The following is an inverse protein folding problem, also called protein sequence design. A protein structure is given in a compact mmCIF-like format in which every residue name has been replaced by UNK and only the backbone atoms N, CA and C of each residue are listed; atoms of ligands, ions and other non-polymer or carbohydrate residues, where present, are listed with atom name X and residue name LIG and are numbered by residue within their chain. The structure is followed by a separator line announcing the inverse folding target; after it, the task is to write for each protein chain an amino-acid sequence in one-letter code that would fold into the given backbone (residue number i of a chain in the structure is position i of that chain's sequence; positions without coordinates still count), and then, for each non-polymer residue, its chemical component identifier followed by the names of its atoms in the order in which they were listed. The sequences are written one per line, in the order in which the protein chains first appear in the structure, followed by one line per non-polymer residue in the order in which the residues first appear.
data_IF_750126230308
#
_entry.id   IF_750126230308
#
_cell.length_a   1.000
_cell.length_b   1.000
_cell.length_c   1.000
_cell.angle_alpha   90.00
_cell.angle_beta   90.00
_cell.angle_gamma   90.00
#
_symmetry.space_group_name_H-M   'P 1'
#
loop_
_entity.id
_entity.type
_entity.pdbx_description
1 polymer ?
#
# COMPACT_ATOMS: atom_id res chain seq x y z
N UNK A 1 1.07 0.44 8.75
CA UNK A 1 1.98 0.87 8.52
C UNK A 1 2.30 1.39 7.25
N UNK A 2 1.44 0.74 6.03
CA UNK A 2 1.57 1.69 4.69
C UNK A 2 1.67 2.93 4.33
N UNK A 3 0.57 3.41 4.61
CA UNK A 3 -0.20 4.84 4.71
C UNK A 3 0.84 6.07 5.95
N UNK A 4 1.27 5.82 6.67
CA UNK A 4 2.31 6.51 7.36
C UNK A 4 3.55 6.51 6.26
N UNK A 5 4.03 4.98 5.94
CA UNK A 5 5.85 5.28 5.39
C UNK A 5 5.10 5.77 3.82
N UNK A 6 4.02 5.66 3.39
CA UNK A 6 3.98 6.17 2.05
C UNK A 6 4.36 7.70 1.95
N UNK A 7 3.28 8.62 2.94
CA UNK A 7 2.99 9.81 3.38
C UNK A 7 4.24 10.09 3.95
N UNK A 8 5.20 9.14 4.65
CA UNK A 8 6.33 10.00 5.01
C UNK A 8 7.43 10.17 3.78
N UNK A 9 7.48 9.32 2.93
CA UNK A 9 8.30 9.16 1.48
C UNK A 9 8.08 10.56 0.83
N UNK A 10 6.42 10.65 0.50
CA UNK A 10 6.06 11.61 -0.17
C UNK A 10 6.56 13.17 0.28
N UNK A 11 6.34 13.36 1.29
CA UNK A 11 6.19 14.50 2.13
C UNK A 11 8.59 14.72 2.24
N UNK A 12 9.00 13.93 2.05
CA UNK A 12 10.55 13.73 2.08
C UNK A 12 10.71 14.54 0.51
N UNK A 13 9.87 14.41 -0.35
CA UNK A 13 10.12 14.98 -1.88
C UNK A 13 9.40 16.19 -1.89
N UNK A 14 8.30 16.66 -0.90
CA UNK A 14 7.65 18.03 -1.05
C UNK A 14 6.82 17.79 -1.60
N UNK A 15 5.96 16.34 -1.49
CA UNK A 15 4.59 15.72 -2.40
C UNK A 15 3.48 15.68 -1.45
N UNK A 16 3.30 16.51 0.30
CA UNK A 16 2.86 16.56 0.74
C UNK A 16 1.30 16.81 0.50
N UNK A 17 1.15 17.64 -0.66
CA UNK A 17 -0.33 18.36 -1.21
C UNK A 17 -0.28 17.50 -2.30
N UNK A 18 0.39 16.63 -2.80
CA UNK A 18 -0.02 16.07 -4.11
C UNK A 18 -1.26 14.77 -3.84
N UNK A 19 -0.89 14.33 -2.91
CA UNK A 19 -1.43 12.68 -2.56
C UNK A 19 -2.65 13.12 -1.26
N UNK A 20 -3.60 12.49 -1.51
CA UNK A 20 -4.74 12.35 0.00
C UNK A 20 -4.93 10.70 0.46
N UNK A 21 -3.87 10.04 1.11
CA UNK A 21 -3.65 9.20 1.50
C UNK A 21 -4.39 8.74 2.80
N UNK A 22 -5.08 7.35 2.67
CA UNK A 22 -5.90 7.22 3.96
C UNK A 22 -5.46 5.33 3.92
N UNK A 23 -5.81 4.78 4.78
CA UNK A 23 -5.85 3.03 5.05
C UNK A 23 -7.27 3.10 6.08
N UNK A 24 -7.80 1.46 5.43
CA UNK A 24 -8.87 0.70 5.82
C UNK A 24 -8.60 -0.46 5.87
N UNK A 25 -9.81 -1.26 6.63
CA UNK A 25 -9.66 -3.09 6.76
C UNK A 25 -10.53 -3.40 5.32
N UNK A 26 -10.66 -4.86 5.23
CA UNK A 26 -11.22 -5.56 4.74
C UNK A 26 -12.36 -6.18 5.72
N UNK A 27 -12.29 -6.29 6.51
CA UNK A 27 -13.00 -7.33 8.03
C UNK A 27 -13.29 -6.20 9.34
N UNK A 28 -13.93 -6.45 10.46
CA UNK A 28 -14.48 -5.70 10.92
C UNK A 28 -13.71 -6.02 12.79
N UNK A 29 -13.12 -6.96 12.05
CA UNK A 29 -12.05 -8.00 13.47
C UNK A 29 -11.36 -6.55 14.20
N UNK A 30 -10.74 -5.75 13.45
CA UNK A 30 -10.22 -4.37 14.39
C UNK A 30 -10.95 -3.14 14.56
N UNK A 31 -11.89 -3.56 14.17
CA UNK A 31 -12.67 -1.90 14.01
C UNK A 31 -12.38 -1.35 15.63
N UNK A 32 -12.19 0.09 15.12
CA UNK A 32 -11.78 0.73 16.06
C UNK A 32 -10.83 0.92 16.78
N UNK A 33 -9.88 -0.47 16.80
CA UNK A 33 -8.21 -0.20 17.48
C UNK A 33 -7.26 0.76 16.67
N UNK A 34 -6.39 1.15 17.56
CA UNK A 34 -5.54 1.85 16.98
C UNK A 34 -4.46 0.93 16.54
N UNK A 35 -3.12 1.39 16.01
CA UNK A 35 -1.86 0.67 15.52
C UNK A 35 -1.50 0.35 16.19
N UNK A 36 -1.09 -1.42 16.26
CA UNK A 36 -0.95 -2.80 17.02
C UNK A 36 0.45 -2.49 17.32
N UNK A 37 0.91 -2.48 18.79
CA UNK A 37 1.69 -1.80 19.30
C UNK A 37 3.41 -2.06 18.81
N UNK A 38 3.40 -3.38 17.83
CA UNK A 38 4.61 -3.63 17.53
C UNK A 38 4.90 -3.35 16.20
N UNK A 39 3.56 -2.73 15.63
CA UNK A 39 4.05 -1.66 14.42
C UNK A 39 4.28 -0.62 14.81
N UNK A 40 3.41 0.24 15.73
CA UNK A 40 4.20 1.95 15.99
C UNK A 40 6.01 1.76 16.03
N UNK A 41 5.99 0.32 17.19
CA UNK A 41 7.57 0.38 17.48
C UNK A 41 8.57 0.35 16.31
N UNK A 42 8.12 -0.62 15.47
CA UNK A 42 8.95 -0.78 14.35
C UNK A 42 9.04 0.70 13.37
N UNK A 43 7.70 1.49 13.55
CA UNK A 43 7.78 2.47 12.65
C UNK A 43 8.85 3.09 13.34
N UNK A 44 8.49 3.91 14.60
CA UNK A 44 9.21 4.49 16.01
C UNK A 44 10.58 4.23 15.17
N UNK A 45 11.45 2.94 15.44
CA UNK A 45 12.46 2.62 15.02
C UNK A 45 13.21 3.49 13.43
N UNK A 46 12.12 3.55 12.83
CA UNK A 46 12.55 3.80 11.57
C UNK A 46 12.75 5.21 11.27
N UNK A 47 12.05 6.05 12.18
CA UNK A 47 11.79 7.02 12.30
C UNK A 47 10.56 7.81 11.06
N UNK A 48 9.72 7.09 11.40
CA UNK A 48 8.70 7.12 10.28
C UNK A 48 7.41 7.71 11.18
N UNK A 49 7.03 9.02 11.32
CA UNK A 49 5.71 9.47 11.99
C UNK A 49 4.67 9.09 11.86
N UNK A 50 3.79 9.10 12.91
CA UNK A 50 2.53 8.44 12.61
C UNK A 50 1.98 9.19 13.33
N UNK A 51 0.34 9.43 13.19
CA UNK A 51 -0.54 10.04 14.08
C UNK A 51 -1.62 8.76 14.63
N UNK A 52 -2.90 9.52 14.96
CA UNK A 52 -3.74 8.50 15.28
C UNK A 52 -4.80 8.10 14.59
N UNK A 53 -4.57 6.71 14.78
CA UNK A 53 -5.38 6.09 13.37
C UNK A 53 -6.15 4.90 14.17
N UNK A 54 -7.25 4.99 14.02
CA UNK A 54 -8.55 3.75 14.56
C UNK A 54 -8.95 2.83 12.78
N UNK A 55 -8.71 1.33 12.78
CA UNK A 55 -9.52 0.59 11.45
C UNK A 55 -10.65 0.59 11.52
N UNK A 56 -10.75 0.83 10.45
CA UNK A 56 -12.42 1.08 10.23
C UNK A 56 -12.66 -0.15 9.01
N UNK A 57 -13.72 -0.78 8.41
CA UNK A 57 -13.87 -1.38 7.33
C UNK A 57 -14.04 -0.37 6.03
N UNK A 58 -13.60 -0.95 4.94
CA UNK A 58 -13.69 0.12 3.88
C UNK A 58 -15.05 0.47 3.38
N UNK A 59 -16.02 1.61 3.08
CA UNK A 59 -17.09 1.64 2.18
C UNK A 59 -16.82 1.48 1.11
N UNK A 60 -18.30 1.05 0.35
CA UNK A 60 -18.20 1.50 -1.16
C UNK A 60 -18.07 2.83 -1.18
N UNK A 61 -18.17 4.07 -0.63
CA UNK A 61 -17.82 5.21 -0.86
C UNK A 61 -16.62 5.28 -0.63
N UNK A 62 -15.81 5.31 -0.05
CA UNK A 62 -14.08 4.92 -0.05
C UNK A 62 -14.16 4.10 -0.92
N UNK A 63 -14.01 3.80 -1.44
CA UNK A 63 -13.48 2.87 -2.57
C UNK A 63 -13.71 3.64 -3.88
N UNK A 64 -15.07 4.05 -4.16
CA UNK A 64 -15.32 5.00 -5.22
C UNK A 64 -14.88 6.37 -5.45
N UNK A 65 -14.78 6.98 -4.30
CA UNK A 65 -13.64 8.11 -4.40
C UNK A 65 -12.27 7.73 -4.65
N UNK A 66 -11.41 6.87 -4.36
CA UNK A 66 -10.13 6.42 -4.18
C UNK A 66 -10.06 6.63 -5.97
N UNK A 67 -8.80 7.35 -6.19
CA UNK A 67 -8.56 6.65 -7.52
C UNK A 67 -7.65 5.67 -7.79
N UNK A 68 -6.97 5.07 -6.58
CA UNK A 68 -6.29 3.74 -6.52
C UNK A 68 -6.38 3.18 -4.91
N UNK A 69 -6.81 2.13 -5.25
CA UNK A 69 -6.89 1.07 -4.10
C UNK A 69 -5.90 0.11 -3.78
N UNK A 70 -4.82 0.80 -2.84
CA UNK A 70 -3.74 -0.39 -3.02
C UNK A 70 -3.90 -2.07 -1.62
N UNK A 71 -3.50 -2.88 -1.61
CA UNK A 71 -4.06 -3.89 -1.21
C UNK A 71 -1.91 -4.89 -0.96
N UNK A 72 -2.48 -5.61 0.31
CA UNK A 72 -0.96 -6.37 0.80
C UNK A 72 -0.80 -7.28 0.36
N UNK A 73 -1.82 -7.69 0.01
CA UNK A 73 -1.92 -10.08 0.02
C UNK A 73 -3.45 -10.40 -1.06
N UNK A 74 -3.61 -11.35 -1.38
CA UNK A 74 -4.33 -11.97 -2.05
C UNK A 74 -5.50 -12.13 -1.64
N UNK A 75 -5.60 -12.26 -0.19
CA UNK A 75 -6.43 -12.05 0.85
C UNK A 75 -7.56 -11.09 0.40
N UNK A 76 -6.74 -9.75 1.13
CA UNK A 76 -7.45 -8.43 0.68
C UNK A 76 -7.64 -8.32 -0.90
N UNK A 77 -7.22 -8.64 -1.75
CA UNK A 77 -7.94 -8.57 -3.16
C UNK A 77 -9.31 -9.73 -3.14
N UNK A 78 -9.41 -10.58 -2.83
CA UNK A 78 -10.31 -11.39 -2.65
C UNK A 78 -11.89 -10.62 -2.23
N UNK A 79 -11.36 -10.69 -1.12
CA UNK A 79 -12.12 -9.60 0.09
C UNK A 79 -12.62 -7.98 -0.43
N UNK A 80 -11.77 -7.59 -1.24
CA UNK A 80 -12.04 -6.36 -1.93
C UNK A 80 -13.59 -6.50 -3.09
N UNK A 81 -13.49 -7.85 -3.76
CA UNK A 81 -14.13 -7.84 -4.35
C UNK A 81 -15.51 -8.31 -4.28
N UNK A 82 -15.58 -9.12 -3.10
CA UNK A 82 -16.70 -9.52 -2.60
C UNK A 82 -17.35 -7.84 -2.05
N UNK A 83 -16.86 -6.82 -1.52
CA UNK A 83 -17.38 -5.87 -1.11
C UNK A 83 -17.79 -5.13 -1.93
N UNK A 84 -16.89 -5.12 -3.11
CA UNK A 84 -17.24 -3.89 -4.13
C UNK A 84 -17.37 -4.49 -5.50
N UNK A 85 -17.42 -5.86 -5.81
CA UNK A 85 -17.82 -6.22 -6.86
C UNK A 85 -16.78 -6.12 -8.24
N UNK A 86 -15.61 -5.11 -7.91
CA UNK A 86 -14.89 -4.63 -8.52
C UNK A 86 -13.36 -4.77 -8.21
N UNK A 87 -12.58 -4.73 -9.12
CA UNK A 87 -11.43 -4.83 -8.62
C UNK A 87 -10.40 -3.79 -9.73
N UNK A 88 -11.30 -3.20 -10.95
CA UNK A 88 -10.34 -2.63 -12.25
C UNK A 88 -9.25 -1.44 -11.34
N UNK A 89 -9.14 -1.21 -10.22
CA UNK A 89 -8.17 0.06 -9.32
C UNK A 89 -7.56 -0.33 -8.28
N UNK A 90 -7.44 -1.87 -8.05
CA UNK A 90 -7.22 -2.33 -6.79
C UNK A 90 -5.74 -2.99 -7.49
N UNK A 91 -5.00 -3.11 -6.68
CA UNK A 91 -3.18 -3.44 -7.09
C UNK A 91 -2.59 -4.27 -5.52
N UNK A 92 -1.59 -5.14 -5.80
CA UNK A 92 -1.19 -5.38 -4.90
C UNK A 92 0.11 -4.64 -4.34
N UNK A 93 0.97 -4.26 -3.31
CA UNK A 93 1.94 -3.36 -3.49
C UNK A 93 3.32 -3.72 -3.96
N UNK A 94 3.52 -4.78 -3.81
CA UNK A 94 4.66 -5.49 -4.20
C UNK A 94 4.44 -5.60 -5.92
N UNK A 95 3.45 -5.07 -6.65
CA UNK A 95 3.31 -5.16 -8.08
C UNK A 95 4.23 -4.12 -8.41
N UNK A 96 4.55 -2.96 -7.94
CA UNK A 96 5.34 -1.93 -8.09
C UNK A 96 6.88 -2.21 -8.36
N UNK A 97 7.31 -3.16 -6.91
CA UNK A 97 8.54 -3.43 -7.08
C UNK A 97 8.70 -4.64 -8.41
N UNK A 98 7.89 -5.40 -8.39
CA UNK A 98 8.05 -6.05 -10.11
C UNK A 98 8.29 -5.70 -11.32
N UNK A 99 7.39 -4.43 -10.88
CA UNK A 99 7.34 -3.42 -12.54
C UNK A 99 8.89 -2.61 -12.57
N UNK A 100 8.73 -2.35 -11.72
CA UNK A 100 10.91 -1.61 -11.40
C UNK A 100 11.58 -2.67 -11.48
N UNK A 101 11.48 -3.86 -11.49
CA UNK A 101 12.71 -4.75 -11.48
C UNK A 101 13.23 -4.97 -13.18
N UNK A 102 11.40 -5.83 -13.76
CA UNK A 102 11.27 -5.62 -15.05
C UNK A 102 11.73 -4.28 -16.25
N UNK A 103 11.58 -3.52 -15.66
CA UNK A 103 11.38 -2.26 -16.24
C UNK A 103 13.42 -1.46 -16.19
N UNK A 104 14.07 -2.51 -15.17
CA UNK A 104 15.68 -2.20 -15.39
C UNK A 104 16.16 -3.26 -16.10
N UNK A 105 15.49 -4.16 -16.32
CA UNK A 105 15.80 -5.64 -16.59
C UNK A 105 15.75 -5.59 -18.68
N UNK A 106 14.89 -4.33 -18.94
CA UNK A 106 14.37 -4.39 -20.45
C UNK A 106 13.25 -5.05 -20.81
N UNK A 107 12.66 -5.88 -19.60
CA UNK A 107 10.95 -6.30 -20.12
C UNK A 107 9.96 -6.04 -20.24
N UNK A 108 9.04 -6.14 -21.42
CA UNK A 108 7.43 -6.13 -20.59
C UNK A 108 7.18 -6.71 -19.84
N UNK A 109 6.71 -5.77 -18.86
CA UNK A 109 5.68 -6.53 -17.66
C UNK A 109 4.29 -6.81 -17.88
N UNK A 110 3.96 -8.41 -18.04
CA UNK A 110 2.78 -8.89 -17.81
C UNK A 110 2.65 -8.77 -16.61
N UNK A 111 1.82 -8.41 -15.98
CA UNK A 111 1.24 -8.32 -14.49
C UNK A 111 0.23 -9.29 -14.41
N UNK A 112 0.56 -10.32 -14.12
CA UNK A 112 -0.22 -11.61 -13.43
C UNK A 112 -0.50 -11.47 -11.79
N UNK A 113 -1.02 -10.89 -11.36
CA UNK A 113 -1.75 -10.71 -9.81
C UNK A 113 -1.59 -12.27 -9.19
N UNK A 114 -1.85 -12.98 -10.00
CA UNK A 114 -1.13 -14.54 -8.84
C UNK A 114 0.26 -14.61 -8.91
N UNK A 115 0.71 -14.06 -9.65
CA UNK A 115 2.30 -14.40 -9.76
C UNK A 115 2.91 -12.91 -8.72
N UNK A 116 2.51 -12.07 -8.54
CA UNK A 116 2.87 -10.72 -7.88
C UNK A 116 2.97 -11.51 -6.37
N UNK A 117 4.06 -11.00 -5.79
CA UNK A 117 4.30 -11.72 -3.92
C UNK A 117 3.66 -10.51 -3.10
N UNK A 118 3.13 -11.71 -2.33
CA UNK A 118 2.16 -10.91 -0.78
C UNK A 118 3.07 -10.04 -0.37
N UNK A 119 2.90 -8.67 1.00
CA UNK A 119 3.64 -8.65 1.51
C UNK A 119 2.89 -9.47 3.08
N UNK A 120 3.89 -10.67 3.54
CA UNK A 120 3.80 -11.27 4.77
C UNK A 120 2.86 -10.51 6.00
N UNK A 121 1.91 -10.75 6.27
CA UNK A 121 1.01 -10.39 7.22
C UNK A 121 1.71 -10.60 8.75
N UNK A 122 2.49 -9.71 9.37
CA UNK A 122 3.38 -9.48 10.63
C UNK A 122 2.77 -9.81 11.94
N UNK A 123 1.40 -10.04 11.93
CA UNK A 123 0.41 -10.27 12.82
C UNK A 123 0.61 -12.21 12.83
N UNK A 124 0.79 -12.90 12.04
CA UNK A 124 1.05 -14.55 12.01
C UNK A 124 2.69 -14.57 11.64
N UNK A 125 3.33 -13.75 10.89
CA UNK A 125 4.43 -14.06 11.28
C UNK A 125 5.45 -13.81 12.57
N UNK A 126 4.86 -12.79 12.89
CA UNK A 126 5.63 -12.07 13.96
C UNK A 126 6.86 -11.15 13.68
N UNK A 127 7.37 -11.26 12.26
CA UNK A 127 8.19 -10.28 11.65
C UNK A 127 8.11 -9.15 11.29
N UNK A 128 7.76 -8.28 12.23
CA UNK A 128 7.40 -6.46 11.73
C UNK A 128 8.75 -5.95 11.07
N UNK A 129 9.58 -5.95 11.33
CA UNK A 129 10.77 -5.59 10.57
C UNK A 129 11.11 -6.30 8.82
N UNK A 130 10.46 -7.29 8.73
CA UNK A 130 10.50 -7.73 7.34
C UNK A 130 9.22 -7.23 6.53
N UNK A 131 7.92 -7.08 7.28
CA UNK A 131 7.04 -6.41 6.69
C UNK A 131 7.03 -4.73 6.17
N UNK A 132 8.16 -4.10 7.52
CA UNK A 132 8.39 -2.67 7.10
C UNK A 132 9.48 -2.62 5.83
N UNK A 133 10.13 -3.55 5.55
CA UNK A 133 10.93 -4.13 4.33
C UNK A 133 10.29 -3.67 3.47
N UNK A 134 9.46 -4.70 2.89
CA UNK A 134 8.45 -5.22 1.85
C UNK A 134 7.53 -3.69 1.83
N UNK A 135 7.13 -3.44 2.90
CA UNK A 135 6.42 -1.97 2.50
C UNK A 135 6.44 -0.64 2.28
N UNK A 136 7.82 -0.43 2.80
CA UNK A 136 9.00 0.26 2.44
C UNK A 136 9.63 0.85 0.49
N UNK A 137 9.53 -0.68 0.21
CA UNK A 137 10.19 -1.11 -0.91
C UNK A 137 8.90 -0.86 -1.93
N UNK A 138 8.12 -1.08 -1.78
CA UNK A 138 6.67 -1.06 -2.73
C UNK A 138 6.09 0.38 -2.35
N UNK A 139 5.96 0.91 -1.45
CA UNK A 139 5.68 2.00 -1.11
C UNK A 139 6.60 3.19 -2.26
N UNK A 140 7.82 2.97 -2.28
CA UNK A 140 8.78 3.60 -3.14
C UNK A 140 8.67 3.25 -4.43
N UNK A 141 8.63 1.86 -5.14
CA UNK A 141 8.30 1.83 -6.20
C UNK A 141 7.13 2.42 -6.57
N UNK A 142 5.54 2.43 -6.01
CA UNK A 142 4.67 3.21 -6.14
C UNK A 142 4.37 4.51 -6.14
N UNK A 143 5.43 5.40 -5.23
CA UNK A 143 5.48 6.72 -5.41
C UNK A 143 6.23 6.83 -6.97
N UNK A 144 7.24 6.34 -7.23
CA UNK A 144 7.80 6.41 -8.91
C UNK A 144 6.78 6.13 -10.22
N UNK A 145 6.04 5.23 -9.87
CA UNK A 145 5.57 4.71 -10.64
C UNK A 145 4.20 5.71 -10.91
N UNK A 146 3.72 6.56 -10.11
CA UNK A 146 2.74 7.53 -9.66
C UNK A 146 3.62 8.80 -10.48
N UNK A 147 4.59 9.17 -9.95
CA UNK A 147 5.23 9.96 -10.93
C UNK A 147 5.32 10.58 -12.22
N UNK A 148 5.99 9.08 -13.15
CA UNK A 148 6.40 8.80 -13.92
C UNK A 148 4.81 8.97 -14.81
N UNK A 149 3.49 8.39 -14.22
CA UNK A 149 2.73 8.16 -14.99
C UNK A 149 2.31 9.99 -15.56
N UNK A 150 2.73 10.90 -14.41
CA UNK A 150 2.57 12.38 -15.10
C UNK A 150 3.24 12.89 -15.89
N UNK A 151 4.81 12.45 -15.47
CA UNK A 151 5.47 13.00 -16.89
C UNK A 151 4.82 12.31 -18.15
N UNK A 152 4.34 11.68 -18.57
CA UNK A 152 3.78 11.18 -19.59
C UNK A 152 2.58 12.10 -20.36
N UNK A 153 1.61 12.32 -19.61
CA UNK A 153 0.46 13.04 -19.34
C UNK A 153 0.62 14.68 -19.85
N UNK A 154 2.07 14.81 -19.42
CA UNK A 154 2.13 16.40 -19.45
C UNK A 154 3.26 16.45 -20.89
N UNK A 155 3.52 15.88 -21.44
CA UNK A 155 4.24 15.92 -23.15
C UNK A 155 2.77 16.45 -24.04
#
# INVERSE_FOLDING_TARGET
MAEFIFRHLATEMGLDDEFEISSAAVSYEEEGNGIYPYAADTLLRHSIPFGRHRAHRITRQEYDDADLVIVMDSSNMRLIRRITGDCSKVHKLLEYTVMEQDEVAGYQTVTNPDEVPDVADPWYTGNFEQAYSDIFRGCRALLYALLKSRKSHHC
#
